data_IF_662897883976
#
_entry.id   IF_662897883976
#
_cell.length_a   1.000
_cell.length_b   1.000
_cell.length_c   1.000
_cell.angle_alpha   90.00
_cell.angle_beta   90.00
_cell.angle_gamma   90.00
#
_symmetry.space_group_name_H-M   'P 1'
#
loop_
_entity.id
_entity.type
_entity.pdbx_description
1 polymer ?
#
# COMPACT_ATOMS: atom_id res chain seq x y z
N UNK A 1 13.61 -14.14 7.49
CA UNK A 1 12.97 -12.60 6.78
C UNK A 1 13.76 -11.74 5.75
N UNK A 2 13.27 -12.09 4.38
CA UNK A 2 14.01 -11.60 3.10
C UNK A 2 14.16 -10.46 3.65
N UNK A 3 14.90 -9.34 3.78
CA UNK A 3 15.08 -7.64 3.92
C UNK A 3 15.49 -7.30 3.05
N UNK A 4 14.69 -6.46 2.02
CA UNK A 4 14.25 -5.63 0.69
C UNK A 4 15.91 -5.30 0.30
N UNK A 5 15.64 -5.16 -0.80
CA UNK A 5 17.47 -4.56 -1.03
C UNK A 5 17.41 -3.05 -0.73
N UNK A 6 16.87 -2.15 0.21
CA UNK A 6 16.93 -0.89 0.45
C UNK A 6 16.25 -1.06 1.97
N UNK A 7 16.61 -2.04 2.66
CA UNK A 7 16.27 -1.92 4.24
C UNK A 7 17.26 -1.81 4.61
N UNK A 8 17.54 -0.49 6.05
CA UNK A 8 17.77 0.62 6.79
C UNK A 8 18.97 1.46 5.70
N UNK A 9 18.47 1.47 4.25
CA UNK A 9 19.17 2.48 3.88
C UNK A 9 18.36 3.79 3.11
N UNK A 10 16.78 3.83 2.93
CA UNK A 10 16.06 4.57 2.58
C UNK A 10 14.93 5.31 3.78
N UNK A 11 14.93 6.35 4.56
CA UNK A 11 14.26 6.83 5.44
C UNK A 11 12.71 7.07 5.06
N UNK A 12 12.19 6.79 4.02
CA UNK A 12 11.05 7.11 3.85
C UNK A 12 10.57 5.68 3.58
N UNK A 13 11.77 4.56 2.92
CA UNK A 13 10.83 3.40 3.03
C UNK A 13 10.86 2.83 4.35
N UNK A 14 11.90 2.87 6.13
CA UNK A 14 11.71 2.58 6.77
C UNK A 14 10.68 3.26 7.48
N UNK A 15 10.48 4.72 7.38
CA UNK A 15 9.32 4.94 7.73
C UNK A 15 7.76 4.90 7.62
N UNK A 16 7.44 4.76 6.31
CA UNK A 16 6.62 3.73 5.87
C UNK A 16 6.13 2.15 6.39
N UNK A 17 7.29 1.25 6.65
CA UNK A 17 7.06 0.19 7.05
C UNK A 17 7.12 -0.13 8.80
N UNK A 18 7.89 1.05 9.52
CA UNK A 18 7.66 1.22 11.00
C UNK A 18 6.18 1.23 11.38
N UNK A 19 5.30 1.36 10.45
CA UNK A 19 3.81 1.33 10.88
C UNK A 19 2.88 -0.23 11.63
N UNK A 20 3.32 -1.25 10.21
CA UNK A 20 3.25 -2.12 10.50
C UNK A 20 4.26 -3.68 10.62
N UNK A 21 6.13 -3.13 10.62
CA UNK A 21 6.60 -3.95 11.04
C UNK A 21 7.44 -3.80 11.83
N UNK A 22 7.61 -4.57 12.95
CA UNK A 22 8.54 -4.11 14.11
C UNK A 22 10.04 -4.15 13.56
N UNK A 23 11.06 -3.88 14.82
CA UNK A 23 12.08 -3.69 14.99
C UNK A 23 12.84 -3.44 13.36
N UNK A 24 12.10 -1.86 12.87
CA UNK A 24 12.79 -1.22 11.52
C UNK A 24 13.62 -0.50 11.71
N UNK A 25 14.52 -0.11 11.12
CA UNK A 25 16.28 0.58 10.96
C UNK A 25 15.72 2.39 11.11
N UNK A 26 16.11 2.90 12.16
CA UNK A 26 16.17 4.65 12.36
C UNK A 26 17.63 4.15 11.48
N UNK A 27 16.62 4.99 10.35
CA UNK A 27 17.48 5.88 9.08
C UNK A 27 17.33 7.29 8.66
N UNK A 28 18.95 7.83 8.69
CA UNK A 28 18.29 9.92 8.24
C UNK A 28 19.11 9.59 7.05
N UNK A 29 18.76 9.14 5.81
CA UNK A 29 19.25 8.81 4.65
C UNK A 29 18.35 8.40 3.65
N UNK A 30 18.47 9.41 2.44
CA UNK A 30 17.14 9.12 1.56
C UNK A 30 17.75 8.87 0.02
N UNK A 31 17.11 8.63 -1.12
CA UNK A 31 17.42 8.92 -2.11
C UNK A 31 16.61 9.54 -2.69
N UNK A 32 17.23 10.72 -3.69
CA UNK A 32 16.39 11.60 -4.36
C UNK A 32 15.55 12.72 -3.70
N UNK A 33 16.55 13.67 -3.46
CA UNK A 33 16.05 14.86 -2.14
C UNK A 33 14.63 15.96 -2.54
N UNK A 34 14.59 16.41 -3.83
CA UNK A 34 13.53 16.71 -4.07
C UNK A 34 13.23 15.76 -5.40
N UNK A 35 11.69 15.61 -5.07
CA UNK A 35 10.56 16.23 -4.21
C UNK A 35 11.17 15.11 -2.82
N UNK A 36 11.22 14.21 -2.67
CA UNK A 36 11.20 13.01 -1.67
C UNK A 36 11.51 14.10 -0.01
N UNK A 37 12.22 14.52 0.00
CA UNK A 37 12.58 15.61 1.22
C UNK A 37 11.07 16.41 1.88
N UNK A 38 10.18 16.61 1.07
CA UNK A 38 9.09 16.95 1.53
C UNK A 38 7.63 15.97 2.33
N UNK A 39 7.73 14.96 0.92
CA UNK A 39 7.07 13.60 1.79
C UNK A 39 8.04 13.05 3.07
N UNK A 40 9.49 13.11 3.67
CA UNK A 40 9.55 12.63 4.73
C UNK A 40 9.40 13.11 5.81
N UNK A 41 9.53 15.16 5.35
CA UNK A 41 9.40 15.79 6.81
C UNK A 41 8.24 15.78 6.83
N UNK A 42 6.71 15.38 6.20
CA UNK A 42 5.08 14.77 6.65
C UNK A 42 5.19 13.88 7.99
N UNK A 43 6.17 12.94 8.11
CA UNK A 43 6.51 12.15 8.86
C UNK A 43 6.72 12.69 10.58
N UNK A 44 7.22 13.92 10.11
CA UNK A 44 8.09 14.82 11.80
C UNK A 44 7.61 16.02 11.98
N UNK A 45 6.47 16.04 11.86
CA UNK A 45 5.95 17.24 11.88
C UNK A 45 4.82 17.34 13.35
N UNK A 46 5.11 18.75 13.64
CA UNK A 46 3.67 18.39 14.94
C UNK A 46 2.66 18.99 14.89
N UNK A 47 2.29 19.58 14.07
CA UNK A 47 0.63 19.09 13.36
C UNK A 47 -0.17 18.87 12.13
N UNK A 48 -0.93 18.44 11.90
CA UNK A 48 -0.94 18.02 10.62
C UNK A 48 -1.45 18.57 9.74
N UNK A 49 -1.39 20.33 9.88
CA UNK A 49 -1.41 20.97 8.45
C UNK A 49 -0.06 21.22 8.01
N UNK A 50 1.29 21.38 9.47
CA UNK A 50 2.08 20.95 8.66
C UNK A 50 2.59 20.17 7.62
N UNK A 51 1.81 18.77 7.97
CA UNK A 51 2.30 17.43 7.55
C UNK A 51 1.28 17.50 6.11
N UNK A 52 0.34 18.04 6.24
CA UNK A 52 -0.54 18.49 5.33
C UNK A 52 0.24 19.54 3.77
N UNK A 53 0.65 20.51 4.52
CA UNK A 53 1.86 21.26 3.71
C UNK A 53 3.18 20.87 2.60
N UNK A 54 3.53 19.77 3.28
CA UNK A 54 4.63 19.52 3.32
C UNK A 54 4.07 17.79 2.09
N UNK A 55 3.06 17.57 2.25
CA UNK A 55 2.35 16.57 0.77
C UNK A 55 2.03 16.77 0.26
N UNK A 56 1.49 18.46 -0.06
CA UNK A 56 1.20 19.85 -1.22
C UNK A 56 2.54 19.84 -1.76
N UNK A 57 3.19 20.45 -0.80
CA UNK A 57 4.41 20.85 -1.77
C UNK A 57 5.21 19.60 -2.42
N UNK A 58 5.35 18.09 -1.90
CA UNK A 58 6.01 17.10 -2.63
C UNK A 58 4.78 16.85 -3.70
N UNK A 59 3.55 16.69 -3.84
CA UNK A 59 2.82 16.63 -5.18
C UNK A 59 2.92 17.81 -6.18
N UNK A 60 3.15 18.76 -5.76
CA UNK A 60 3.55 20.00 -7.13
C UNK A 60 4.76 19.99 -7.60
N UNK A 61 5.67 19.15 -6.79
CA UNK A 61 7.02 19.33 -7.02
C UNK A 61 7.37 18.11 -8.04
N UNK A 62 6.27 16.42 -7.68
CA UNK A 62 6.28 15.17 -8.34
C UNK A 62 6.96 15.49 -9.58
N UNK A 63 5.72 15.54 -10.35
CA UNK A 63 6.33 15.22 -11.91
C UNK A 63 7.40 15.76 -12.51
N UNK A 64 7.38 16.99 -12.33
CA UNK A 64 8.67 17.73 -12.17
C UNK A 64 10.10 17.45 -11.97
N UNK A 65 10.06 17.15 -10.80
CA UNK A 65 11.38 16.15 -10.01
C UNK A 65 11.76 14.77 -10.89
N UNK A 66 10.78 14.33 -11.31
CA UNK A 66 10.93 13.01 -11.94
C UNK A 66 11.53 13.05 -13.71
N UNK A 67 11.79 14.02 -13.74
CA UNK A 67 12.10 14.15 -15.56
C UNK A 67 13.73 13.13 -15.65
N UNK A 68 14.47 12.30 -14.44
CA UNK A 68 15.25 11.67 -15.09
C UNK A 68 15.02 10.37 -14.95
N UNK A 69 13.94 10.08 -14.37
CA UNK A 69 13.42 8.46 -14.45
C UNK A 69 12.95 7.85 -15.71
N UNK A 70 13.15 6.70 -16.04
CA UNK A 70 12.81 5.91 -17.28
C UNK A 70 11.19 6.42 -17.77
N UNK A 71 10.62 6.22 -16.75
CA UNK A 71 9.28 6.69 -17.56
C UNK A 71 8.55 7.90 -17.31
N UNK A 72 9.64 8.67 -16.99
CA UNK A 72 8.88 10.02 -17.66
C UNK A 72 8.34 10.51 -18.94
N UNK A 73 7.34 10.69 -19.45
CA UNK A 73 7.15 11.14 -20.30
C UNK A 73 6.62 9.71 -21.56
N UNK A 74 6.84 8.57 -20.42
CA UNK A 74 6.05 7.84 -21.25
C UNK A 74 4.58 7.22 -21.83
N UNK A 75 3.98 8.23 -21.71
CA UNK A 75 2.29 9.07 -22.00
C UNK A 75 2.99 9.18 -23.48
N UNK A 76 3.80 10.07 -23.47
CA UNK A 76 3.89 10.37 -25.24
C UNK A 76 4.43 8.99 -26.14
N UNK A 77 4.74 8.32 -25.72
CA UNK A 77 4.55 7.10 -26.75
C UNK A 77 3.91 6.14 -27.03
N UNK A 78 3.08 6.46 -26.43
CA UNK A 78 1.79 5.51 -26.74
C UNK A 78 0.87 6.02 -28.10
N UNK A 79 1.99 5.81 -28.48
CA UNK A 79 1.95 5.51 -30.47
C UNK A 79 2.44 4.05 -31.36
N UNK A 80 2.03 4.14 -32.24
CA UNK A 80 1.96 2.44 -33.19
C UNK A 80 3.38 2.32 -33.35
N UNK A 81 4.26 3.54 -33.23
CA UNK A 81 6.02 3.23 -32.80
C UNK A 81 6.36 2.84 -31.79
N UNK A 82 5.73 2.93 -30.38
CA UNK A 82 6.58 2.96 -28.98
C UNK A 82 5.94 2.25 -28.60
N UNK A 83 6.50 1.81 -27.25
CA UNK A 83 6.50 0.63 -26.59
C UNK A 83 5.03 0.58 -25.35
N UNK A 84 4.38 1.61 -25.79
CA UNK A 84 3.49 2.13 -24.75
C UNK A 84 2.98 1.47 -23.29
N UNK A 85 3.98 2.24 -22.82
CA UNK A 85 4.58 1.41 -21.34
C UNK A 85 4.37 2.28 -20.23
N UNK A 86 3.21 3.28 -20.63
CA UNK A 86 2.47 4.17 -20.03
C UNK A 86 1.63 3.50 -18.95
N UNK A 87 1.54 3.46 -17.28
CA UNK A 87 0.97 3.27 -16.54
C UNK A 87 0.30 3.57 -15.73
N UNK A 88 0.45 4.97 -16.12
CA UNK A 88 -0.22 5.67 -15.06
C UNK A 88 0.66 7.03 -14.13
N UNK A 89 0.71 7.82 -13.66
CA UNK A 89 1.49 8.70 -12.58
C UNK A 89 0.67 8.56 -11.50
N UNK A 90 1.34 7.80 -10.23
CA UNK A 90 0.88 7.70 -9.02
C UNK A 90 1.87 7.85 -7.90
N UNK A 91 1.37 8.98 -7.32
CA UNK A 91 1.95 8.95 -6.16
C UNK A 91 1.85 8.38 -4.92
N UNK A 92 2.18 7.17 -4.60
CA UNK A 92 1.73 5.81 -3.87
C UNK A 92 1.95 6.19 -2.67
N UNK A 93 3.06 6.98 -1.94
CA UNK A 93 3.99 7.80 -0.99
C UNK A 93 3.50 8.57 -0.69
N UNK A 94 2.60 9.34 -0.84
CA UNK A 94 1.58 10.50 -0.88
C UNK A 94 -0.09 9.66 -0.21
N UNK A 95 -0.47 9.09 -0.57
CA UNK A 95 -1.25 8.38 0.06
C UNK A 95 -1.54 7.41 0.74
N UNK A 96 -0.05 6.67 0.99
CA UNK A 96 0.61 5.93 1.93
C UNK A 96 0.45 7.28 3.46
N UNK A 97 0.90 8.18 2.98
CA UNK A 97 1.35 9.19 4.02
C UNK A 97 -0.19 9.56 4.48
N UNK A 98 -0.55 9.91 3.92
CA UNK A 98 -2.40 10.70 4.11
C UNK A 98 -3.16 10.00 4.91
N UNK A 99 -2.61 8.36 4.50
CA UNK A 99 -3.52 7.19 5.50
C UNK A 99 -2.86 6.87 6.25
N UNK A 100 -1.60 6.37 6.54
CA UNK A 100 -0.72 6.21 7.85
C UNK A 100 -0.86 7.40 8.97
N UNK A 101 -0.72 8.64 8.51
CA UNK A 101 -0.56 9.78 9.45
C UNK A 101 -2.31 10.85 9.80
N UNK A 102 -3.36 9.68 9.42
CA UNK A 102 -4.62 9.80 9.26
C UNK A 102 -4.77 11.56 9.13
N UNK A 103 -4.43 12.01 7.99
CA UNK A 103 -4.50 13.44 7.47
C UNK A 103 -5.40 13.44 6.47
N UNK A 104 -6.71 14.79 6.86
CA UNK A 104 -7.39 15.26 5.86
C UNK A 104 -6.65 15.28 4.66
N UNK A 105 -7.09 15.06 3.29
CA UNK A 105 -6.31 14.83 2.60
C UNK A 105 -7.07 15.73 1.30
N UNK A 106 -8.91 16.49 2.27
CA UNK A 106 -9.36 17.36 1.20
C UNK A 106 -8.46 18.17 0.16
N UNK A 107 -7.46 19.04 0.91
CA UNK A 107 -7.46 20.01 0.06
C UNK A 107 -6.16 20.28 -1.52
N UNK A 108 -5.32 18.81 -1.44
CA UNK A 108 -4.84 18.46 -2.42
C UNK A 108 -5.78 16.69 -3.17
N UNK A 109 -7.07 16.70 -2.70
CA UNK A 109 -7.49 15.10 -3.40
C UNK A 109 -7.62 15.40 -5.09
N UNK A 110 -7.83 16.43 -5.49
CA UNK A 110 -7.97 16.86 -6.74
C UNK A 110 -6.71 16.67 -7.70
N UNK A 111 -5.25 16.40 -7.14
CA UNK A 111 -4.14 16.85 -7.34
C UNK A 111 -3.97 15.27 -8.65
N UNK A 112 -3.27 15.20 -9.68
CA UNK A 112 -3.52 14.36 -10.80
C UNK A 112 -2.72 13.53 -10.40
N UNK A 113 -1.71 13.18 -10.10
CA UNK A 113 -1.13 11.91 -9.49
C UNK A 113 -1.82 11.56 -7.92
N UNK A 114 -2.22 12.25 -7.32
CA UNK A 114 -2.90 11.83 -5.89
C UNK A 114 -3.73 10.47 -6.11
N UNK A 115 -3.46 9.13 -5.56
CA UNK A 115 -4.39 8.52 -5.81
C UNK A 115 -5.06 8.02 -4.91
N UNK A 116 -6.35 9.27 -4.23
CA UNK A 116 -7.82 9.65 -3.70
C UNK A 116 -8.41 8.03 -3.64
N UNK A 117 -7.92 7.46 -4.28
CA UNK A 117 -9.35 6.17 -4.31
C UNK A 117 -8.91 5.23 -3.68
N UNK A 118 -7.43 5.17 -3.62
CA UNK A 118 -6.41 3.81 -2.51
C UNK A 118 -6.53 4.49 -1.59
N UNK A 119 -6.95 5.80 -0.93
CA UNK A 119 -6.79 6.33 0.05
C UNK A 119 -8.19 5.51 0.89
N UNK A 120 -9.46 6.06 0.38
CA UNK A 120 -10.70 6.21 0.04
C UNK A 120 -10.80 4.38 0.45
N UNK A 121 -10.72 3.84 -0.31
CA UNK A 121 -10.45 1.99 -0.28
C UNK A 121 -10.21 1.59 0.73
N UNK A 122 -8.89 1.94 1.33
CA UNK A 122 -7.76 1.94 2.57
C UNK A 122 -8.55 2.12 4.16
N UNK A 123 -9.52 3.61 3.79
CA UNK A 123 -9.86 3.97 4.99
C UNK A 123 -11.23 3.08 5.22
N UNK A 124 -11.70 2.73 4.34
CA UNK A 124 -13.33 1.97 4.28
C UNK A 124 -13.08 0.32 4.74
N UNK A 125 -11.37 -0.27 4.04
CA UNK A 125 -11.46 -1.42 4.41
C UNK A 125 -11.24 -1.56 6.48
N UNK A 126 -10.64 -0.54 6.97
CA UNK A 126 -9.88 -0.26 8.41
C UNK A 126 -11.49 -0.50 9.16
N UNK A 127 -12.32 0.35 8.47
CA UNK A 127 -13.57 0.62 9.01
C UNK A 127 -14.41 -0.69 9.11
N UNK A 128 -14.04 -1.71 8.54
CA UNK A 128 -14.88 -3.10 7.59
C UNK A 128 -14.66 -4.25 8.17
N UNK A 129 -13.11 -4.04 8.59
CA UNK A 129 -12.25 -5.04 9.29
C UNK A 129 -12.89 -4.95 10.95
N UNK A 130 -13.52 -6.34 10.99
CA UNK A 130 -13.38 -6.79 12.26
C UNK A 130 -12.43 -6.40 12.95
N UNK A 131 -12.81 -5.85 14.22
CA UNK A 131 -11.26 -5.42 15.28
C UNK A 131 -10.14 -6.58 15.03
N UNK A 132 -9.52 -6.38 14.54
CA UNK A 132 -8.20 -7.34 14.70
C UNK A 132 -8.35 -8.49 16.12
N UNK A 133 -8.84 -9.65 16.17
CA UNK A 133 -8.89 -10.41 16.95
C UNK A 133 -7.49 -10.65 17.22
N UNK A 134 -7.02 -10.56 18.56
CA UNK A 134 -6.05 -11.15 19.20
C UNK A 134 -6.41 -12.51 19.36
N UNK A 135 -7.58 -12.84 18.93
CA UNK A 135 -7.52 -14.54 18.78
C UNK A 135 -6.26 -15.32 17.48
N UNK A 136 -5.71 -16.73 17.98
CA UNK A 136 -4.70 -16.70 17.43
C UNK A 136 -4.87 -17.17 16.08
N UNK A 137 -4.02 -17.42 15.18
CA UNK A 137 -3.33 -18.11 14.17
C UNK A 137 -4.78 -18.99 13.38
N UNK A 138 -5.80 -19.78 14.42
CA UNK A 138 -6.44 -20.50 14.78
C UNK A 138 -7.25 -20.84 13.29
N UNK A 139 -7.51 -19.29 13.11
CA UNK A 139 -8.71 -18.93 11.73
C UNK A 139 -8.51 -18.72 10.73
N UNK A 140 -7.05 -19.17 10.07
CA UNK A 140 -6.68 -19.34 8.93
C UNK A 140 -6.26 -20.48 8.66
N UNK A 141 -6.45 -21.19 7.25
CA UNK A 141 -6.51 -22.65 7.17
C UNK A 141 -6.51 -22.62 5.64
N UNK A 142 -4.95 -23.46 5.59
CA UNK A 142 -4.98 -23.49 3.78
C UNK A 142 -5.82 -24.54 3.23
N UNK A 143 -5.78 -24.59 1.98
CA UNK A 143 -6.73 -25.78 1.25
C UNK A 143 -5.76 -26.49 1.18
N UNK A 144 -6.91 -28.03 2.01
CA UNK A 144 -5.91 -29.61 1.87
C UNK A 144 -5.84 -29.40 3.14
N UNK A 145 -6.21 -28.53 4.48
CA UNK A 145 -6.13 -29.10 5.70
C UNK A 145 -7.44 -28.85 6.60
N UNK A 146 -7.64 -29.52 7.17
CA UNK A 146 -9.69 -29.81 8.29
C UNK A 146 -9.40 -28.64 8.91
N UNK A 147 -10.50 -28.10 8.92
CA UNK A 147 -11.15 -26.89 9.28
C UNK A 147 -10.70 -26.88 11.06
N UNK A 148 -10.11 -25.75 11.33
CA UNK A 148 -9.95 -25.91 12.92
C UNK A 148 -11.54 -25.26 13.52
N UNK A 149 -12.23 -24.86 13.32
CA UNK A 149 -13.64 -24.63 13.70
C UNK A 149 -15.02 -24.13 12.89
N UNK A 150 -15.97 -25.00 13.38
CA UNK A 150 -17.07 -25.49 12.70
C UNK A 150 -17.45 -23.53 12.51
N UNK A 151 -18.09 -23.28 11.46
CA UNK A 151 -18.34 -21.87 10.57
C UNK A 151 -18.97 -21.97 9.29
N UNK A 152 -18.82 -20.59 8.97
CA UNK A 152 -18.59 -20.04 7.28
C UNK A 152 -16.95 -19.88 7.31
N UNK A 153 -16.76 -20.17 6.08
CA UNK A 153 -15.32 -19.84 5.44
C UNK A 153 -15.69 -19.76 4.41
N UNK A 154 -14.58 -18.50 3.55
CA UNK A 154 -14.52 -18.55 1.95
C UNK A 154 -12.86 -18.16 1.90
N UNK A 155 -12.98 -18.85 0.67
CA UNK A 155 -11.41 -18.25 -0.31
C UNK A 155 -11.34 -16.85 -1.05
N UNK A 156 -10.17 -16.16 -0.47
CA UNK A 156 -10.47 -14.70 -2.00
C UNK A 156 -9.81 -15.11 -3.40
N UNK A 157 -9.61 -16.35 -3.08
CA UNK A 157 -9.05 -17.37 -4.87
C UNK A 157 -10.28 -17.52 -5.52
N UNK A 158 -11.56 -17.72 -5.01
CA UNK A 158 -12.87 -18.25 -6.21
C UNK A 158 -13.99 -17.26 -5.39
N UNK A 159 -14.38 -16.37 -6.76
CA UNK A 159 -15.80 -15.90 -6.27
C UNK A 159 -16.85 -16.32 -5.46
N UNK A 160 -17.84 -16.54 -4.74
CA UNK A 160 -18.86 -16.59 -4.22
C UNK A 160 -18.33 -18.28 -3.40
N UNK A 161 -17.08 -18.02 -2.93
CA UNK A 161 -17.17 -19.13 -2.10
C UNK A 161 -17.63 -19.75 -0.89
N UNK A 162 -18.06 -18.33 -0.30
CA UNK A 162 -18.70 -18.90 1.15
C UNK A 162 -19.66 -20.18 1.38
N UNK A 163 -18.64 -20.74 2.79
CA UNK A 163 -19.37 -22.29 2.45
C UNK A 163 -19.21 -22.61 4.44
N UNK A 164 -20.43 -23.20 4.61
CA UNK A 164 -20.11 -23.76 5.99
C UNK A 164 -19.64 -25.36 6.25
N UNK A 165 -18.02 -25.45 6.93
CA UNK A 165 -17.60 -26.24 7.34
C UNK A 165 -17.92 -26.96 8.99
N UNK A 166 -18.23 -28.16 8.90
CA UNK A 166 -17.80 -28.22 10.62
C UNK A 166 -15.76 -28.44 10.77
N UNK A 167 -15.93 -28.66 12.23
CA UNK A 167 -14.74 -28.65 12.82
C UNK A 167 -13.88 -30.11 12.34
N UNK A 168 -12.98 -29.53 11.61
CA UNK A 168 -12.37 -31.25 10.85
C UNK A 168 -12.70 -31.27 9.58
N UNK A 169 -13.56 -30.99 9.33
CA UNK A 169 -14.02 -30.49 7.42
C UNK A 169 -12.66 -30.51 6.62
N UNK A 170 -12.55 -31.61 5.84
CA UNK A 170 -11.45 -30.87 4.85
C UNK A 170 -11.58 -29.43 3.71
N UNK A 171 -10.92 -28.42 3.78
CA UNK A 171 -10.90 -27.25 3.11
C UNK A 171 -10.72 -27.68 2.26
N UNK A 172 -11.76 -27.30 1.07
CA UNK A 172 -11.74 -27.72 -0.85
C UNK A 172 -10.39 -26.58 -1.06
N UNK A 173 -9.44 -27.09 -1.73
CA UNK A 173 -8.19 -26.24 -2.20
C UNK A 173 -8.82 -26.07 -3.58
N UNK A 174 -8.67 -24.40 -3.74
CA UNK A 174 -8.72 -24.24 -5.38
C UNK A 174 -8.59 -25.38 -6.35
N UNK A 175 -9.76 -25.17 -7.47
CA UNK A 175 -8.81 -26.66 -8.73
C UNK A 175 -7.84 -25.95 -9.29
N UNK A 176 -6.42 -27.01 -8.82
CA UNK A 176 -5.44 -26.38 -9.40
C UNK A 176 -5.66 -26.86 -11.64
N UNK A 177 -5.53 -25.71 -11.78
CA UNK A 177 -6.11 -25.61 -13.60
C UNK A 177 -4.21 -26.05 -14.00
N UNK A 178 -3.65 -27.04 -13.94
CA UNK A 178 -2.93 -27.33 -14.37
C UNK A 178 -2.98 -27.92 -15.91
N UNK A 179 -2.77 -26.92 -16.73
CA UNK A 179 -2.43 -27.02 -18.11
C UNK A 179 -0.73 -26.98 -18.51
#
# INVERSE_FOLDING_TARGET
MLDGAFAGKDTLYEDLFAYELKDRYEVDEWYHDAPYRDIINSFYRDTPEESIRDIENYLKAWYKSMKKAPWHDSHLSMNAEGCGAYFGYWAIEAAAAAYLLELDDHSFRDHIVYPKDLVDYARKFDKQAPPMSTGPEELRVEGGNPCPQAGYWFTPAITDSLRHFEKGEMVIPPANDRV
#
